data_IF_338297391993
#
_entry.id   IF_338297391993
#
_cell.length_a   1.000
_cell.length_b   1.000
_cell.length_c   1.000
_cell.angle_alpha   90.00
_cell.angle_beta   90.00
_cell.angle_gamma   90.00
#
_symmetry.space_group_name_H-M   'P 1'
#
loop_
_entity.id
_entity.type
_entity.pdbx_description
1 polymer ?
2 non-polymer ?
3 non-polymer ?
4 non-polymer ?
5 water ?
#
# COMPACT_ATOMS: atom_id res chain seq x y z
N UNK A 15 -18.45 -5.77 -3.73
CA UNK A 15 -18.08 -4.55 -2.97
C UNK A 15 -19.07 -4.35 -1.82
N UNK A 16 -18.56 -3.90 -0.70
CA UNK A 16 -19.36 -3.49 0.43
C UNK A 16 -19.15 -2.01 0.68
N UNK A 17 -20.21 -1.23 0.56
CA UNK A 17 -20.16 0.18 0.88
C UNK A 17 -20.33 0.33 2.38
N UNK A 18 -19.42 1.07 3.01
CA UNK A 18 -19.45 1.24 4.45
C UNK A 18 -19.11 2.68 4.67
N UNK A 19 -20.15 3.47 4.97
CA UNK A 19 -20.03 4.92 4.93
C UNK A 19 -19.54 5.32 3.56
N UNK A 20 -18.47 6.13 3.54
CA UNK A 20 -17.92 6.65 2.31
C UNK A 20 -16.77 5.81 1.77
N UNK A 21 -16.57 4.62 2.34
CA UNK A 21 -15.49 3.71 1.94
C UNK A 21 -16.09 2.47 1.28
N UNK A 22 -15.24 1.72 0.60
CA UNK A 22 -15.61 0.47 -0.04
C UNK A 22 -14.64 -0.62 0.39
N UNK A 23 -15.18 -1.80 0.69
CA UNK A 23 -14.40 -2.95 1.10
C UNK A 23 -14.71 -4.11 0.18
N UNK A 24 -13.69 -4.86 -0.19
CA UNK A 24 -13.86 -6.00 -1.11
C UNK A 24 -13.01 -7.15 -0.62
N UNK A 25 -13.62 -8.32 -0.39
CA UNK A 25 -12.84 -9.48 -0.01
C UNK A 25 -12.11 -10.03 -1.22
N UNK A 26 -10.80 -10.25 -1.06
CA UNK A 26 -9.94 -10.79 -2.11
C UNK A 26 -9.55 -12.25 -1.92
N UNK A 27 -9.55 -12.70 -0.68
CA UNK A 27 -9.14 -14.04 -0.32
C UNK A 27 -9.74 -14.32 1.04
N UNK A 28 -9.68 -15.55 1.54
CA UNK A 28 -10.33 -15.82 2.84
C UNK A 28 -9.95 -14.91 4.02
N UNK A 29 -8.70 -14.48 4.04
CA UNK A 29 -8.18 -13.63 5.11
C UNK A 29 -7.69 -12.26 4.60
N UNK A 30 -8.10 -11.83 3.42
CA UNK A 30 -7.60 -10.58 2.84
C UNK A 30 -8.72 -9.76 2.23
N UNK A 31 -8.76 -8.48 2.59
CA UNK A 31 -9.71 -7.53 2.05
C UNK A 31 -8.99 -6.29 1.54
N UNK A 32 -9.56 -5.66 0.52
CA UNK A 32 -9.09 -4.38 0.02
C UNK A 32 -9.97 -3.27 0.59
N UNK A 33 -9.34 -2.24 1.14
CA UNK A 33 -10.06 -1.03 1.55
C UNK A 33 -9.87 0.04 0.50
N UNK A 34 -10.92 0.83 0.25
CA UNK A 34 -10.87 1.91 -0.72
C UNK A 34 -11.49 3.16 -0.12
N UNK A 35 -10.79 4.28 -0.27
CA UNK A 35 -11.23 5.58 0.21
C UNK A 35 -11.00 6.61 -0.87
N UNK A 36 -11.66 7.75 -0.75
CA UNK A 36 -11.71 8.75 -1.82
C UNK A 36 -11.38 10.14 -1.30
N UNK A 37 -10.67 10.92 -2.12
CA UNK A 37 -10.41 12.32 -1.82
C UNK A 37 -10.57 13.15 -3.07
N UNK A 38 -11.30 14.26 -2.97
CA UNK A 38 -11.29 15.25 -4.04
C UNK A 38 -9.91 15.83 -4.29
N UNK A 39 -9.41 15.65 -5.49
CA UNK A 39 -8.22 16.36 -5.95
C UNK A 39 -8.79 17.38 -6.93
N UNK A 40 -8.90 18.67 -6.52
CA UNK A 40 -9.41 19.67 -7.45
C UNK A 40 -8.64 19.64 -8.76
N UNK A 41 -9.37 19.48 -9.86
CA UNK A 41 -8.77 19.30 -11.20
C UNK A 41 -8.63 17.86 -11.66
N UNK A 42 -8.87 16.89 -10.77
CA UNK A 42 -8.79 15.46 -11.09
C UNK A 42 -9.96 14.60 -10.61
N UNK A 43 -10.94 15.16 -9.88
CA UNK A 43 -12.07 14.38 -9.39
C UNK A 43 -11.81 13.72 -8.06
N UNK A 44 -12.70 12.80 -7.71
CA UNK A 44 -12.62 12.08 -6.45
C UNK A 44 -11.78 10.83 -6.64
N UNK A 45 -10.54 10.88 -6.15
CA UNK A 45 -9.55 9.87 -6.45
C UNK A 45 -9.61 8.72 -5.45
N UNK A 46 -9.79 7.51 -5.96
CA UNK A 46 -9.78 6.31 -5.14
C UNK A 46 -8.36 5.92 -4.78
N UNK A 47 -8.19 5.41 -3.57
CA UNK A 47 -6.94 4.78 -3.15
C UNK A 47 -7.26 3.49 -2.42
N UNK A 48 -6.54 2.44 -2.77
CA UNK A 48 -6.72 1.13 -2.17
C UNK A 48 -5.57 0.77 -1.22
N UNK A 49 -5.93 0.09 -0.14
CA UNK A 49 -4.98 -0.61 0.72
C UNK A 49 -5.52 -1.99 1.07
N UNK A 50 -4.87 -2.64 2.04
CA UNK A 50 -5.23 -4.01 2.41
C UNK A 50 -5.44 -4.19 3.88
N UNK A 51 -6.23 -5.22 4.18
CA UNK A 51 -6.51 -5.68 5.55
C UNK A 51 -6.28 -7.19 5.51
N UNK A 52 -5.48 -7.71 6.45
CA UNK A 52 -5.13 -9.13 6.47
C UNK A 52 -5.42 -9.69 7.85
N UNK A 53 -6.20 -10.77 7.94
CA UNK A 53 -6.29 -11.50 9.21
C UNK A 53 -5.18 -12.55 9.27
N UNK A 54 -4.40 -12.50 10.35
CA UNK A 54 -3.38 -13.49 10.61
C UNK A 54 -3.71 -14.13 11.95
N UNK A 55 -4.43 -15.25 11.91
CA UNK A 55 -4.87 -15.91 13.13
C UNK A 55 -5.77 -15.00 13.94
N UNK A 56 -5.35 -14.69 15.17
CA UNK A 56 -6.13 -13.87 16.08
C UNK A 56 -5.87 -12.38 16.02
N UNK A 57 -5.22 -11.89 14.97
CA UNK A 57 -4.97 -10.45 14.86
C UNK A 57 -5.13 -10.02 13.42
N UNK A 58 -5.20 -8.71 13.25
CA UNK A 58 -5.38 -8.08 11.95
C UNK A 58 -4.18 -7.16 11.67
N UNK A 59 -3.77 -7.14 10.40
CA UNK A 59 -2.66 -6.33 9.92
C UNK A 59 -3.18 -5.43 8.82
N UNK A 60 -2.78 -4.17 8.80
CA UNK A 60 -3.26 -3.21 7.81
C UNK A 60 -2.10 -2.74 6.95
N UNK A 61 -2.34 -2.63 5.64
CA UNK A 61 -1.42 -2.02 4.70
C UNK A 61 -2.07 -0.75 4.17
N UNK A 62 -1.45 0.39 4.50
CA UNK A 62 -1.84 1.74 4.13
C UNK A 62 -3.02 2.27 4.93
N UNK A 63 -2.96 3.55 5.26
CA UNK A 63 -4.12 4.22 5.80
C UNK A 63 -5.08 4.58 4.65
N UNK A 64 -6.21 5.16 5.01
CA UNK A 64 -7.02 5.91 4.05
C UNK A 64 -6.44 7.32 3.91
N UNK A 65 -7.07 8.14 3.08
CA UNK A 65 -6.58 9.50 2.89
C UNK A 65 -6.61 10.35 4.16
N UNK A 66 -7.60 10.13 5.02
CA UNK A 66 -7.78 10.98 6.20
C UNK A 66 -7.87 10.19 7.48
N UNK A 67 -7.69 10.88 8.60
CA UNK A 67 -7.89 10.27 9.90
C UNK A 67 -9.31 9.74 10.07
N UNK A 68 -10.31 10.54 9.69
CA UNK A 68 -11.69 10.09 9.84
C UNK A 68 -11.96 8.82 9.02
N UNK A 69 -11.47 8.77 7.78
CA UNK A 69 -11.67 7.59 6.96
C UNK A 69 -10.94 6.39 7.55
N UNK A 70 -9.75 6.64 8.11
CA UNK A 70 -8.97 5.55 8.70
C UNK A 70 -9.66 5.00 9.95
N UNK A 71 -10.24 5.87 10.76
CA UNK A 71 -11.06 5.39 11.88
C UNK A 71 -12.22 4.54 11.38
N UNK A 72 -12.79 4.87 10.22
CA UNK A 72 -13.84 4.04 9.62
C UNK A 72 -13.33 2.68 9.18
N UNK A 73 -12.11 2.60 8.67
CA UNK A 73 -11.52 1.29 8.40
C UNK A 73 -11.50 0.47 9.68
N UNK A 74 -11.06 1.09 10.78
CA UNK A 74 -10.98 0.36 12.05
C UNK A 74 -12.36 -0.07 12.54
N UNK A 75 -13.37 0.76 12.28
CA UNK A 75 -14.76 0.42 12.61
C UNK A 75 -15.24 -0.78 11.79
N UNK A 76 -14.95 -0.78 10.49
CA UNK A 76 -15.30 -1.91 9.63
C UNK A 76 -14.61 -3.18 10.15
N UNK A 77 -13.32 -3.08 10.51
CA UNK A 77 -12.61 -4.24 11.04
C UNK A 77 -13.29 -4.76 12.31
N UNK A 78 -13.68 -3.86 13.20
CA UNK A 78 -14.37 -4.26 14.42
C UNK A 78 -15.65 -5.03 14.11
N UNK A 79 -16.42 -4.56 13.14
CA UNK A 79 -17.71 -5.15 12.75
C UNK A 79 -17.54 -6.48 12.03
N UNK A 80 -16.61 -6.53 11.09
CA UNK A 80 -16.51 -7.65 10.17
C UNK A 80 -15.52 -8.73 10.57
N UNK A 81 -14.55 -8.38 11.41
CA UNK A 81 -13.52 -9.32 11.85
C UNK A 81 -13.51 -9.44 13.37
N UNK A 82 -13.55 -8.32 14.07
CA UNK A 82 -13.64 -8.31 15.53
C UNK A 82 -12.43 -8.97 16.20
N UNK A 83 -11.25 -8.59 15.73
CA UNK A 83 -9.99 -8.96 16.35
C UNK A 83 -9.11 -7.73 16.38
N UNK A 84 -8.12 -7.70 17.29
CA UNK A 84 -7.27 -6.52 17.40
C UNK A 84 -6.40 -6.31 16.18
N UNK A 85 -6.13 -5.05 15.88
CA UNK A 85 -5.21 -4.68 14.79
C UNK A 85 -3.82 -4.56 15.41
N UNK A 86 -2.96 -5.53 15.09
CA UNK A 86 -1.62 -5.57 15.71
C UNK A 86 -0.68 -4.52 15.17
N UNK A 87 -0.77 -4.19 13.89
CA UNK A 87 0.17 -3.26 13.29
C UNK A 87 -0.38 -2.80 11.95
N UNK A 88 0.20 -1.70 11.49
CA UNK A 88 0.00 -1.20 10.13
C UNK A 88 1.33 -0.85 9.53
N UNK A 89 1.46 -1.11 8.23
CA UNK A 89 2.62 -0.68 7.45
C UNK A 89 2.09 0.21 6.33
N UNK A 90 2.79 1.31 6.07
CA UNK A 90 2.38 2.27 5.05
C UNK A 90 3.47 2.35 4.01
N UNK A 91 3.08 2.56 2.75
CA UNK A 91 3.96 2.25 1.64
C UNK A 91 4.69 3.41 0.98
N UNK A 92 4.39 4.66 1.35
CA UNK A 92 5.22 5.84 1.09
C UNK A 92 4.55 7.05 1.71
N UNK A 93 5.29 8.15 1.70
CA UNK A 93 4.86 9.40 2.34
C UNK A 93 4.03 10.32 1.43
N UNK A 94 2.91 9.78 0.92
CA UNK A 94 1.86 10.58 0.30
C UNK A 94 0.57 10.37 1.09
N UNK A 95 -0.36 11.31 0.95
CA UNK A 95 -1.57 11.34 1.79
C UNK A 95 -2.43 10.10 1.67
N UNK A 96 -2.51 9.54 0.46
CA UNK A 96 -3.35 8.38 0.29
C UNK A 96 -2.89 7.17 1.11
N UNK A 97 -1.59 7.11 1.41
CA UNK A 97 -1.00 5.99 2.13
C UNK A 97 -0.77 6.27 3.61
N UNK A 98 -0.54 7.54 3.96
CA UNK A 98 -0.12 7.92 5.33
C UNK A 98 -0.98 8.99 5.93
N UNK A 99 -2.04 9.44 5.25
CA UNK A 99 -2.85 10.54 5.76
C UNK A 99 -3.59 10.25 7.05
N UNK A 100 -3.79 8.98 7.38
CA UNK A 100 -4.54 8.60 8.57
C UNK A 100 -3.70 8.10 9.71
N UNK A 101 -2.41 8.41 9.74
CA UNK A 101 -1.53 7.91 10.77
C UNK A 101 -2.03 8.24 12.19
N UNK A 102 -2.48 9.47 12.41
CA UNK A 102 -2.96 9.84 13.74
C UNK A 102 -4.11 8.95 14.22
N UNK A 103 -5.01 8.54 13.32
CA UNK A 103 -6.09 7.65 13.72
C UNK A 103 -5.55 6.30 14.17
N UNK A 104 -4.53 5.79 13.49
CA UNK A 104 -3.92 4.54 13.94
C UNK A 104 -3.30 4.69 15.33
N UNK A 105 -2.58 5.80 15.54
CA UNK A 105 -1.97 6.03 16.84
C UNK A 105 -3.00 6.22 17.94
N UNK A 106 -4.08 6.94 17.66
CA UNK A 106 -5.15 7.11 18.63
C UNK A 106 -5.76 5.78 19.04
N UNK A 107 -5.77 4.82 18.11
CA UNK A 107 -6.31 3.49 18.34
C UNK A 107 -5.33 2.55 19.01
N UNK A 108 -4.09 2.99 19.25
CA UNK A 108 -3.09 2.15 19.90
C UNK A 108 -2.41 1.14 18.99
N UNK A 109 -2.43 1.38 17.68
CA UNK A 109 -1.86 0.46 16.72
C UNK A 109 -0.41 0.83 16.43
N UNK A 110 0.49 -0.17 16.46
CA UNK A 110 1.90 0.03 16.13
C UNK A 110 2.05 0.28 14.64
N UNK A 111 2.82 1.30 14.26
CA UNK A 111 2.93 1.68 12.86
C UNK A 111 4.36 1.64 12.37
N UNK A 112 4.47 1.26 11.09
CA UNK A 112 5.77 1.02 10.42
C UNK A 112 5.78 1.66 9.05
N UNK A 113 6.93 2.20 8.67
CA UNK A 113 7.14 2.73 7.33
C UNK A 113 8.61 2.60 6.99
N UNK A 114 8.95 2.62 5.71
CA UNK A 114 10.34 2.81 5.30
C UNK A 114 10.94 3.96 6.10
N UNK A 115 12.16 3.78 6.60
CA UNK A 115 12.87 4.88 7.24
C UNK A 115 12.81 6.15 6.41
N UNK A 116 12.98 6.04 5.08
CA UNK A 116 12.96 7.22 4.22
C UNK A 116 11.57 7.88 4.23
N UNK A 117 10.50 7.07 4.25
CA UNK A 117 9.17 7.65 4.37
C UNK A 117 9.00 8.45 5.67
N UNK A 118 9.52 7.91 6.77
CA UNK A 118 9.43 8.63 8.05
C UNK A 118 10.24 9.92 8.01
N UNK A 119 11.40 9.89 7.36
CA UNK A 119 12.20 11.09 7.18
C UNK A 119 11.46 12.15 6.38
N UNK A 120 10.82 11.73 5.29
CA UNK A 120 10.10 12.62 4.40
C UNK A 120 8.75 13.08 4.94
N UNK A 121 8.21 12.37 5.92
CA UNK A 121 6.83 12.61 6.33
C UNK A 121 6.53 14.07 6.68
N UNK A 122 7.32 14.70 7.57
CA UNK A 122 6.96 16.08 7.92
C UNK A 122 6.89 17.01 6.71
N UNK A 123 7.87 16.97 5.81
CA UNK A 123 7.85 17.86 4.63
C UNK A 123 6.73 17.56 3.65
N UNK A 124 6.27 16.31 3.64
CA UNK A 124 5.13 15.92 2.83
C UNK A 124 3.81 16.20 3.51
N UNK A 125 3.82 16.74 4.73
CA UNK A 125 2.58 17.01 5.44
C UNK A 125 1.97 15.82 6.17
N UNK A 126 2.77 14.78 6.34
CA UNK A 126 2.35 13.55 7.01
C UNK A 126 2.89 13.46 8.43
N UNK A 127 2.22 12.67 9.26
CA UNK A 127 2.73 12.24 10.55
C UNK A 127 3.55 10.96 10.30
N UNK A 128 4.76 10.89 10.87
CA UNK A 128 5.61 9.72 10.71
C UNK A 128 5.01 8.51 11.43
N UNK A 129 5.31 7.33 10.91
CA UNK A 129 5.08 6.10 11.66
C UNK A 129 6.01 6.03 12.86
N UNK A 130 5.65 5.16 13.79
CA UNK A 130 6.42 4.98 15.01
C UNK A 130 7.73 4.25 14.81
N UNK A 131 7.79 3.38 13.81
CA UNK A 131 8.92 2.50 13.59
C UNK A 131 9.37 2.60 12.16
N UNK A 132 10.69 2.47 11.96
CA UNK A 132 11.30 2.55 10.65
C UNK A 132 11.81 1.21 10.15
N UNK A 133 11.42 0.86 8.94
CA UNK A 133 11.92 -0.29 8.24
C UNK A 133 13.19 0.08 7.50
N UNK A 134 14.18 -0.82 7.52
CA UNK A 134 15.36 -0.68 6.65
C UNK A 134 15.48 -1.93 5.80
N UNK A 135 16.27 -1.84 4.72
CA UNK A 135 16.25 -2.83 3.65
C UNK A 135 17.66 -3.25 3.29
N UNK A 136 17.80 -4.54 3.03
CA UNK A 136 19.03 -5.08 2.51
C UNK A 136 19.28 -4.58 1.09
N UNK A 137 20.52 -4.72 0.61
CA UNK A 137 20.86 -4.32 -0.75
C UNK A 137 19.97 -4.93 -1.84
N UNK A 138 19.53 -6.18 -1.62
CA UNK A 138 18.63 -6.85 -2.58
C UNK A 138 17.16 -6.44 -2.48
N UNK A 139 16.83 -5.57 -1.52
CA UNK A 139 15.49 -5.01 -1.42
C UNK A 139 14.63 -5.61 -0.33
N UNK A 140 14.96 -6.80 0.17
CA UNK A 140 14.12 -7.37 1.24
C UNK A 140 14.30 -6.58 2.53
N UNK A 141 13.22 -6.42 3.27
CA UNK A 141 13.30 -5.76 4.56
C UNK A 141 14.27 -6.50 5.47
N UNK A 142 15.01 -5.73 6.27
CA UNK A 142 15.82 -6.30 7.32
C UNK A 142 14.86 -6.83 8.39
N UNK A 143 14.88 -8.16 8.64
CA UNK A 143 13.81 -8.76 9.45
C UNK A 143 13.64 -8.17 10.85
N UNK A 144 14.72 -7.73 11.48
CA UNK A 144 14.62 -7.18 12.82
C UNK A 144 13.78 -5.91 12.85
N UNK A 145 13.67 -5.21 11.72
CA UNK A 145 12.92 -3.96 11.67
C UNK A 145 11.44 -4.18 11.42
N UNK A 146 11.04 -5.40 11.06
CA UNK A 146 9.65 -5.75 10.79
C UNK A 146 9.23 -6.92 11.68
N UNK A 147 9.32 -6.74 13.02
CA UNK A 147 8.98 -7.84 13.90
C UNK A 147 7.49 -8.13 13.87
N UNK A 148 7.14 -9.40 13.99
CA UNK A 148 5.75 -9.83 14.10
C UNK A 148 4.92 -9.46 12.89
N UNK A 149 5.53 -9.41 11.72
CA UNK A 149 4.80 -9.08 10.49
C UNK A 149 4.03 -10.28 9.94
N UNK A 150 4.18 -11.48 10.51
CA UNK A 150 3.42 -12.66 10.06
C UNK A 150 3.60 -12.88 8.56
N UNK A 151 2.49 -12.95 7.82
CA UNK A 151 2.60 -13.23 6.40
C UNK A 151 3.04 -12.05 5.53
N UNK A 152 3.18 -10.85 6.09
CA UNK A 152 3.53 -9.70 5.27
C UNK A 152 5.02 -9.71 4.98
N UNK A 153 5.35 -9.77 3.69
CA UNK A 153 6.72 -9.84 3.18
C UNK A 153 7.03 -8.50 2.50
N UNK A 154 7.84 -7.66 3.13
CA UNK A 154 8.03 -6.29 2.66
C UNK A 154 9.30 -6.20 1.81
N UNK A 155 9.16 -5.51 0.68
CA UNK A 155 10.21 -5.43 -0.32
C UNK A 155 10.31 -4.01 -0.84
N UNK A 156 11.52 -3.48 -0.86
CA UNK A 156 11.82 -2.20 -1.48
C UNK A 156 12.33 -2.49 -2.89
N UNK A 157 11.56 -2.09 -3.94
CA UNK A 157 11.90 -2.51 -5.32
C UNK A 157 12.85 -1.57 -6.02
N UNK A 158 13.23 -0.47 -5.35
CA UNK A 158 13.94 0.63 -5.96
C UNK A 158 13.03 1.82 -6.17
N UNK A 159 13.61 2.98 -6.48
CA UNK A 159 12.81 4.18 -6.69
C UNK A 159 11.96 4.09 -7.95
N UNK A 160 10.74 4.62 -7.90
CA UNK A 160 9.85 4.51 -9.03
C UNK A 160 8.79 5.57 -8.94
N UNK A 161 7.62 5.19 -8.45
CA UNK A 161 6.57 6.17 -8.16
C UNK A 161 7.09 7.26 -7.23
N UNK A 162 7.83 6.84 -6.19
CA UNK A 162 8.57 7.75 -5.35
C UNK A 162 9.90 7.08 -4.99
N UNK A 163 10.78 7.85 -4.35
CA UNK A 163 12.06 7.31 -3.89
C UNK A 163 11.87 6.28 -2.77
N UNK A 164 10.80 6.43 -1.99
CA UNK A 164 10.60 5.64 -0.78
C UNK A 164 9.59 4.52 -0.92
N UNK A 165 9.00 4.34 -2.10
CA UNK A 165 7.94 3.37 -2.25
C UNK A 165 8.35 1.95 -1.86
N UNK A 166 7.49 1.29 -1.09
CA UNK A 166 7.70 -0.11 -0.75
C UNK A 166 6.48 -0.93 -1.14
N UNK A 167 6.66 -2.24 -1.14
CA UNK A 167 5.67 -3.20 -1.65
C UNK A 167 5.56 -4.34 -0.66
N UNK A 168 4.46 -5.09 -0.73
CA UNK A 168 4.18 -6.08 0.27
C UNK A 168 3.53 -7.30 -0.34
N UNK A 169 4.14 -8.47 -0.14
CA UNK A 169 3.51 -9.73 -0.51
C UNK A 169 2.81 -10.36 0.67
N UNK A 170 1.77 -11.14 0.42
CA UNK A 170 1.06 -11.81 1.51
C UNK A 170 1.30 -13.31 1.39
N UNK A 171 2.19 -13.81 2.22
CA UNK A 171 2.43 -15.25 2.28
C UNK A 171 1.16 -16.03 2.55
N UNK A 172 1.07 -17.20 1.92
CA UNK A 172 -0.11 -18.04 2.02
C UNK A 172 -1.25 -17.66 1.10
N UNK A 173 -1.02 -16.67 0.23
CA UNK A 173 -2.01 -16.23 -0.73
C UNK A 173 -1.33 -16.02 -2.06
N UNK A 174 -2.13 -15.73 -3.07
CA UNK A 174 -1.55 -15.41 -4.37
C UNK A 174 -1.46 -13.90 -4.60
N UNK A 175 -1.42 -13.12 -3.52
CA UNK A 175 -1.55 -11.67 -3.62
C UNK A 175 -0.21 -10.99 -3.33
N UNK A 176 0.10 -9.99 -4.14
CA UNK A 176 1.15 -9.01 -3.83
C UNK A 176 0.62 -7.62 -4.12
N UNK A 177 1.04 -6.68 -3.26
CA UNK A 177 0.57 -5.29 -3.27
C UNK A 177 1.67 -4.38 -3.75
N UNK A 178 1.42 -3.74 -4.87
CA UNK A 178 2.37 -2.81 -5.44
C UNK A 178 2.20 -1.36 -5.03
N UNK A 179 1.17 -1.04 -4.27
CA UNK A 179 0.93 0.35 -3.90
C UNK A 179 0.79 1.22 -5.13
N UNK A 180 1.35 2.42 -5.08
CA UNK A 180 1.20 3.34 -6.19
C UNK A 180 2.22 3.13 -7.29
N UNK A 181 3.10 2.15 -7.12
CA UNK A 181 4.08 1.82 -8.15
C UNK A 181 3.42 1.19 -9.38
N UNK A 182 2.41 0.36 -9.19
CA UNK A 182 1.85 -0.47 -10.25
C UNK A 182 0.46 0.03 -10.64
N UNK A 183 0.17 0.07 -11.95
CA UNK A 183 -1.16 0.35 -12.51
C UNK A 183 -1.64 -0.85 -13.29
N UNK A 184 -2.95 -0.94 -13.55
CA UNK A 184 -3.48 -2.15 -14.18
C UNK A 184 -3.14 -2.21 -15.65
N UNK A 185 -3.43 -3.36 -16.24
CA UNK A 185 -3.02 -3.67 -17.59
C UNK A 185 -3.75 -2.88 -18.66
N UNK A 186 -4.83 -2.20 -18.29
CA UNK A 186 -5.60 -1.38 -19.23
C UNK A 186 -5.29 0.10 -19.05
N UNK A 187 -4.43 0.46 -18.09
CA UNK A 187 -4.16 1.87 -17.82
C UNK A 187 -3.56 2.58 -19.03
N UNK A 188 -4.08 3.77 -19.36
CA UNK A 188 -3.54 4.53 -20.49
C UNK A 188 -2.21 5.17 -20.13
N UNK A 189 -2.03 5.54 -18.87
CA UNK A 189 -0.78 6.14 -18.39
C UNK A 189 -0.53 5.78 -16.92
N UNK A 190 0.66 6.09 -16.42
CA UNK A 190 1.00 5.76 -15.04
C UNK A 190 0.27 6.64 -14.03
N UNK A 191 0.28 7.95 -14.28
CA UNK A 191 -0.32 8.92 -13.39
C UNK A 191 0.52 9.18 -12.16
N UNK A 192 0.24 10.32 -11.52
CA UNK A 192 0.83 10.69 -10.23
C UNK A 192 2.36 10.58 -10.22
N UNK A 193 2.99 11.19 -11.22
CA UNK A 193 4.44 11.12 -11.41
C UNK A 193 5.23 12.29 -10.81
N UNK A 194 4.59 13.13 -10.00
CA UNK A 194 5.24 14.33 -9.47
C UNK A 194 6.54 14.12 -8.72
N UNK A 195 6.63 13.01 -7.97
CA UNK A 195 7.80 12.68 -7.17
C UNK A 195 8.54 11.46 -7.72
N UNK A 196 8.29 11.10 -8.98
CA UNK A 196 8.78 9.85 -9.56
C UNK A 196 10.25 9.91 -9.94
N UNK A 197 10.89 8.74 -9.92
CA UNK A 197 12.23 8.55 -10.46
C UNK A 197 12.04 7.93 -11.83
N UNK A 198 12.08 8.78 -12.85
CA UNK A 198 11.72 8.40 -14.21
C UNK A 198 12.73 7.44 -14.84
N UNK A 199 13.98 7.58 -14.46
CA UNK A 199 15.03 6.71 -14.96
C UNK A 199 14.88 5.28 -14.47
N UNK A 200 14.52 5.11 -13.21
CA UNK A 200 14.56 3.79 -12.57
C UNK A 200 13.20 3.11 -12.44
N UNK A 201 12.13 3.80 -12.81
CA UNK A 201 10.77 3.29 -12.62
C UNK A 201 10.57 1.90 -13.24
N UNK A 202 10.97 1.72 -14.50
CA UNK A 202 10.71 0.46 -15.17
C UNK A 202 11.40 -0.68 -14.42
N UNK A 203 12.66 -0.49 -14.07
CA UNK A 203 13.42 -1.53 -13.36
C UNK A 203 12.79 -1.84 -12.00
N UNK A 204 12.28 -0.81 -11.32
CA UNK A 204 11.67 -1.01 -10.01
C UNK A 204 10.36 -1.79 -10.14
N UNK A 205 9.55 -1.48 -11.16
CA UNK A 205 8.35 -2.26 -11.41
C UNK A 205 8.69 -3.73 -11.64
N UNK A 206 9.68 -3.97 -12.51
CA UNK A 206 10.13 -5.34 -12.80
C UNK A 206 10.71 -6.07 -11.57
N UNK A 207 11.42 -5.33 -10.72
CA UNK A 207 11.96 -5.91 -9.50
C UNK A 207 10.85 -6.34 -8.53
N UNK A 208 9.77 -5.56 -8.45
CA UNK A 208 8.58 -5.96 -7.69
C UNK A 208 8.06 -7.31 -8.20
N UNK A 209 7.89 -7.43 -9.52
CA UNK A 209 7.41 -8.70 -10.06
C UNK A 209 8.33 -9.87 -9.75
N UNK A 210 9.63 -9.61 -9.84
CA UNK A 210 10.61 -10.69 -9.61
C UNK A 210 10.66 -11.11 -8.14
N UNK A 211 10.35 -10.18 -7.24
CA UNK A 211 10.33 -10.47 -5.80
C UNK A 211 9.18 -11.37 -5.39
N UNK A 212 8.07 -11.30 -6.11
CA UNK A 212 6.86 -12.05 -5.79
C UNK A 212 6.43 -12.84 -7.01
N UNK A 213 7.26 -13.80 -7.44
CA UNK A 213 7.01 -14.47 -8.72
C UNK A 213 5.74 -15.31 -8.75
N UNK A 214 5.27 -15.79 -7.60
CA UNK A 214 4.09 -16.66 -7.57
C UNK A 214 2.79 -15.88 -7.39
N UNK A 215 2.87 -14.55 -7.22
CA UNK A 215 1.67 -13.75 -7.02
C UNK A 215 0.92 -13.57 -8.33
N UNK A 216 -0.26 -14.14 -8.40
CA UNK A 216 -1.10 -14.03 -9.57
C UNK A 216 -2.16 -12.94 -9.49
N UNK A 217 -2.39 -12.42 -8.28
CA UNK A 217 -3.28 -11.29 -8.06
C UNK A 217 -2.46 -10.11 -7.57
N UNK A 218 -2.38 -9.08 -8.40
CA UNK A 218 -1.67 -7.88 -8.10
C UNK A 218 -2.65 -6.81 -7.68
N UNK A 219 -2.46 -6.31 -6.47
CA UNK A 219 -3.30 -5.26 -5.87
C UNK A 219 -2.49 -3.97 -5.91
N UNK A 220 -3.18 -2.86 -6.14
CA UNK A 220 -2.58 -1.57 -6.48
C UNK A 220 -3.35 -0.44 -5.83
N UNK A 221 -2.75 0.72 -5.67
CA UNK A 221 -3.48 1.83 -5.05
C UNK A 221 -4.56 2.43 -5.93
N UNK A 222 -4.30 2.54 -7.23
CA UNK A 222 -5.16 3.35 -8.09
C UNK A 222 -5.69 2.57 -9.28
N UNK A 223 -5.76 1.24 -9.13
CA UNK A 223 -6.50 0.39 -10.04
C UNK A 223 -7.08 -0.78 -9.25
N UNK A 224 -8.11 -1.42 -9.79
CA UNK A 224 -8.66 -2.64 -9.20
C UNK A 224 -7.65 -3.78 -9.36
N UNK A 225 -7.81 -4.86 -8.57
CA UNK A 225 -6.86 -5.97 -8.67
C UNK A 225 -6.80 -6.54 -10.07
N UNK A 226 -5.61 -6.98 -10.47
CA UNK A 226 -5.42 -7.46 -11.84
C UNK A 226 -4.47 -8.64 -11.83
N UNK A 227 -4.29 -9.23 -13.00
CA UNK A 227 -3.28 -10.23 -13.22
C UNK A 227 -1.88 -9.60 -13.26
N UNK A 228 -0.87 -10.43 -13.43
CA UNK A 228 0.50 -9.96 -13.56
C UNK A 228 0.74 -9.11 -14.80
N UNK A 229 -0.20 -9.07 -15.73
CA UNK A 229 -0.12 -8.10 -16.82
C UNK A 229 -0.06 -6.66 -16.32
N UNK A 230 -0.59 -6.38 -15.13
CA UNK A 230 -0.40 -5.06 -14.54
C UNK A 230 1.10 -4.71 -14.43
N UNK A 231 1.90 -5.68 -14.01
CA UNK A 231 3.32 -5.43 -13.82
C UNK A 231 4.01 -5.23 -15.17
N UNK A 232 3.78 -6.13 -16.12
CA UNK A 232 4.42 -6.00 -17.40
C UNK A 232 4.01 -4.71 -18.12
N UNK A 233 2.71 -4.38 -18.06
CA UNK A 233 2.22 -3.17 -18.73
C UNK A 233 2.76 -1.92 -18.07
N UNK A 234 2.80 -1.89 -16.73
CA UNK A 234 3.36 -0.78 -16.02
C UNK A 234 4.82 -0.59 -16.42
N UNK A 235 5.59 -1.68 -16.43
CA UNK A 235 7.00 -1.56 -16.76
C UNK A 235 7.20 -1.09 -18.19
N UNK A 236 6.36 -1.57 -19.11
CA UNK A 236 6.47 -1.17 -20.50
C UNK A 236 6.13 0.32 -20.69
N UNK A 237 5.12 0.82 -19.98
CA UNK A 237 4.84 2.26 -19.98
C UNK A 237 5.96 3.05 -19.35
N UNK A 238 6.55 2.53 -18.26
CA UNK A 238 7.69 3.19 -17.63
C UNK A 238 8.94 3.20 -18.51
N UNK A 239 9.09 2.22 -19.42
CA UNK A 239 10.16 2.26 -20.40
C UNK A 239 10.15 3.58 -21.20
N UNK A 240 8.97 4.14 -21.44
CA UNK A 240 8.81 5.40 -22.23
C UNK A 240 9.21 6.66 -21.44
N UNK A 241 9.33 6.56 -20.12
CA UNK A 241 9.84 7.66 -19.29
C UNK A 241 11.35 7.90 -19.45
N UNK A 242 12.08 6.93 -19.99
CA UNK A 242 13.55 6.97 -20.08
C UNK A 242 14.00 7.54 -21.42
X LIG B 1 2.13 8.49 -4.07
X LIG C 1 -1.21 7.03 -4.60
X LIG D 1 7.08 11.12 -0.73
X LIG D 1 6.70 9.77 -0.81
X LIG D 1 7.97 11.50 -1.91
X LIG D 1 8.87 12.51 -1.50
X LIG E 1 6.03 -10.89 -15.15
X LIG E 1 5.82 -12.07 -14.40
X LIG E 1 5.81 -9.66 -14.28
X LIG E 1 6.89 -9.46 -13.37
X LIG F 1 -1.60 11.00 -5.21
X LIG F 1 -2.82 10.13 -5.56
X LIG F 1 -1.04 13.23 -4.55
X LIG F 1 -2.10 12.31 -4.58
X LIG F 1 -0.63 10.31 -4.28
X LIG F 1 0.11 8.85 -5.11
#
# INVERSE_FOLDING_TARGET
GEIRPTIGQQMETGDQRFGDLVFRQLAPNVWQHTSYLDMPGFGAVASNGLIVRDGGRVLVVDTAWTDDQTAQILNWIKQEINLPVALAVVTHAHQDKMGGMDALHAAGIATYANALSNQLAPQEGMVAAQHSLTFAANGWVEPATAPNFGPLKVFYPGPGHTSDNITVGIDGTDIAFGGCLIKDSKAKSLGNLGDADTEHYAASARAFGAAFPKASMIVMSHSAPDSRAAITHTARMADKLR
ZN ZN
ZN ZN
EDO C1 O1 C2 O2
EDO C1 O1 C2 O2
9EX C2 C4 O1 C3 C1 S1
#
